data_IF_722721914039
#
_entry.id   IF_722721914039
#
_cell.length_a   1.000
_cell.length_b   1.000
_cell.length_c   1.000
_cell.angle_alpha   90.00
_cell.angle_beta   90.00
_cell.angle_gamma   90.00
#
_symmetry.space_group_name_H-M   'P 1'
#
loop_
_entity.id
_entity.type
_entity.pdbx_description
1 polymer ?
#
# COMPACT_ATOMS: atom_id res chain seq x y z
N UNK A 1 27.67 36.53 47.38
CA UNK A 1 27.39 36.30 48.70
C UNK A 1 26.68 35.19 49.58
N UNK A 2 27.95 34.34 50.40
CA UNK A 2 27.60 33.17 50.81
C UNK A 2 27.01 33.49 51.93
N UNK A 3 26.78 31.98 52.82
CA UNK A 3 26.01 31.43 54.43
C UNK A 3 24.70 31.06 54.23
N UNK A 4 24.24 30.38 55.01
CA UNK A 4 24.61 29.11 55.46
C UNK A 4 23.47 28.38 55.61
N UNK A 5 23.85 27.08 55.77
CA UNK A 5 22.88 25.88 56.55
C UNK A 5 23.22 26.51 58.40
N UNK A 6 22.09 25.61 58.92
CA UNK A 6 21.77 24.55 59.50
C UNK A 6 20.97 24.49 60.44
N UNK A 7 20.53 23.31 60.87
CA UNK A 7 20.93 21.84 61.16
C UNK A 7 19.72 21.18 61.65
N UNK A 8 20.36 19.64 61.79
CA UNK A 8 19.09 18.21 61.60
C UNK A 8 19.19 17.95 63.02
N UNK A 9 17.49 17.43 63.28
CA UNK A 9 17.46 16.89 64.73
C UNK A 9 16.66 15.76 64.55
N UNK A 10 17.00 14.35 65.35
CA UNK A 10 17.03 12.89 64.74
C UNK A 10 15.69 13.34 66.40
N UNK A 11 14.51 12.02 66.30
CA UNK A 11 13.61 11.63 66.94
C UNK A 11 13.24 10.19 66.76
N UNK A 12 13.95 9.22 67.56
CA UNK A 12 13.75 8.08 67.35
C UNK A 12 12.09 8.09 68.47
N UNK A 13 11.17 7.66 67.60
CA UNK A 13 9.96 6.41 68.83
C UNK A 13 9.99 4.99 68.12
N UNK A 14 10.53 3.99 68.76
CA UNK A 14 10.65 3.06 69.60
C UNK A 14 8.97 2.51 69.81
N UNK A 15 7.96 1.34 69.16
CA UNK A 15 7.16 1.09 69.90
C UNK A 15 6.86 -0.35 69.51
N UNK A 16 7.36 -1.28 70.22
CA UNK A 16 7.20 -2.60 70.37
C UNK A 16 5.58 -3.08 71.00
N UNK A 17 4.86 -3.42 70.27
CA UNK A 17 4.40 -4.35 71.20
C UNK A 17 3.59 -5.65 69.97
N UNK A 18 4.28 -6.68 69.94
CA UNK A 18 4.46 -8.33 70.58
C UNK A 18 2.58 -9.09 69.99
N UNK A 19 3.10 -9.76 69.61
CA UNK A 19 2.40 -11.26 69.42
C UNK A 19 0.63 -11.59 69.54
N UNK A 20 0.25 -12.42 68.29
CA UNK A 20 -0.50 -13.45 68.68
C UNK A 20 0.06 -13.87 67.46
N UNK A 21 0.01 -15.12 67.86
CA UNK A 21 0.38 -16.24 66.83
C UNK A 21 -0.99 -17.34 66.47
N UNK A 22 -1.35 -17.35 64.99
CA UNK A 22 -2.91 -18.06 65.15
C UNK A 22 -2.32 -18.79 63.48
N UNK A 23 -1.77 -20.31 63.34
CA UNK A 23 -1.21 -21.03 62.37
C UNK A 23 -2.78 -21.13 61.37
N UNK A 24 -2.86 -21.41 59.87
CA UNK A 24 -2.19 -22.61 59.10
C UNK A 24 -2.37 -21.81 57.77
N UNK A 25 -1.47 -22.34 56.73
CA UNK A 25 -1.47 -22.84 55.40
C UNK A 25 -2.39 -22.70 54.49
N UNK A 26 -2.44 -21.87 53.58
CA UNK A 26 -1.83 -22.89 52.12
C UNK A 26 -1.28 -22.06 51.52
N UNK A 27 0.13 -22.57 50.74
CA UNK A 27 1.21 -21.75 49.92
C UNK A 27 0.76 -20.95 48.42
N UNK A 28 0.95 -19.89 48.61
CA UNK A 28 1.00 -19.61 46.72
C UNK A 28 1.80 -18.08 46.98
N UNK A 29 3.20 -18.95 46.21
CA UNK A 29 4.30 -18.00 46.24
C UNK A 29 4.73 -17.07 45.49
N UNK A 30 5.26 -15.86 46.04
CA UNK A 30 5.35 -14.61 45.07
C UNK A 30 6.60 -14.48 44.42
N UNK A 31 6.80 -14.21 43.05
CA UNK A 31 7.40 -13.32 42.32
C UNK A 31 7.13 -12.51 41.32
N UNK A 32 6.58 -11.32 40.60
CA UNK A 32 7.86 -10.21 41.59
C UNK A 32 8.08 -10.08 39.98
N UNK A 33 7.67 -8.98 39.57
CA UNK A 33 8.58 -7.52 38.83
C UNK A 33 7.46 -6.27 38.55
N UNK A 34 8.31 -5.40 39.09
CA UNK A 34 7.65 -4.15 38.11
C UNK A 34 7.79 -3.44 36.79
N UNK A 35 6.76 -3.35 36.70
CA UNK A 35 6.42 -2.92 35.20
C UNK A 35 5.98 -1.47 35.41
N UNK A 36 7.25 -0.72 34.81
CA UNK A 36 6.36 0.92 34.85
C UNK A 36 5.45 0.86 33.74
N UNK A 37 4.31 0.99 33.99
CA UNK A 37 3.31 1.55 32.85
C UNK A 37 3.66 3.08 31.84
N UNK A 38 4.49 2.33 30.64
CA UNK A 38 4.34 3.10 29.63
C UNK A 38 2.89 3.18 29.45
N UNK A 39 2.43 4.32 29.47
CA UNK A 39 1.41 4.64 28.43
C UNK A 39 1.66 4.63 26.70
N UNK A 40 2.27 3.91 25.83
CA UNK A 40 2.39 4.22 25.04
C UNK A 40 0.94 4.35 23.68
N UNK A 41 1.74 5.83 23.46
CA UNK A 41 0.63 6.28 22.87
C UNK A 41 0.00 5.61 21.64
N UNK A 42 -1.19 5.02 21.47
CA UNK A 42 -1.63 4.22 19.96
C UNK A 42 -1.80 5.64 18.85
N UNK A 43 -0.30 5.27 18.51
CA UNK A 43 -0.32 5.84 17.35
C UNK A 43 -1.94 4.84 16.44
N UNK A 44 -2.87 6.36 16.34
CA UNK A 44 -3.64 5.93 15.30
C UNK A 44 -3.30 5.43 14.25
N UNK A 45 -3.79 4.10 14.15
CA UNK A 45 -3.64 2.69 12.67
C UNK A 45 -3.81 3.97 11.75
N UNK A 46 -3.42 4.20 10.89
CA UNK A 46 -3.48 4.89 9.51
C UNK A 46 -3.83 3.83 8.74
N UNK A 47 -5.84 4.24 8.18
CA UNK A 47 -6.48 3.75 7.27
C UNK A 47 -6.38 4.69 6.09
N UNK A 48 -6.16 3.73 4.95
CA UNK A 48 -5.48 4.40 3.41
C UNK A 48 -6.93 4.25 2.59
N UNK A 49 -7.64 3.63 2.95
CA UNK A 49 -9.02 3.59 2.78
C UNK A 49 -9.78 4.98 2.05
N UNK A 50 -9.46 6.13 3.08
CA UNK A 50 -10.12 7.66 3.21
C UNK A 50 -9.11 8.46 2.05
N UNK A 51 -7.53 7.71 1.87
CA UNK A 51 -6.53 8.31 1.40
C UNK A 51 -7.00 8.32 0.09
N UNK A 52 -7.25 6.96 -0.54
CA UNK A 52 -7.52 6.47 -2.02
C UNK A 52 -8.72 7.66 -2.08
N UNK A 53 -9.66 8.20 -1.73
CA UNK A 53 -10.90 8.92 -2.00
C UNK A 53 -10.12 10.04 -2.41
N UNK A 54 -9.37 10.42 -1.47
CA UNK A 54 -8.64 12.28 -1.57
C UNK A 54 -8.00 12.06 -3.27
N UNK A 55 -6.53 10.95 -3.22
CA UNK A 55 -5.82 10.54 -4.13
C UNK A 55 -6.71 11.28 -5.48
N UNK A 56 -7.28 10.19 -5.34
CA UNK A 56 -8.88 10.68 -7.28
C UNK A 56 -9.53 12.07 -7.01
N UNK A 57 -9.62 12.59 -6.00
CA UNK A 57 -9.90 14.03 -6.35
C UNK A 57 -8.83 14.75 -6.56
N UNK A 58 -7.42 14.50 -5.92
CA UNK A 58 -6.68 15.49 -6.59
C UNK A 58 -6.04 15.22 -7.75
N UNK A 59 -5.82 13.66 -8.21
CA UNK A 59 -5.58 13.10 -9.72
C UNK A 59 -6.93 13.85 -10.59
N UNK A 60 -7.78 14.06 -10.21
CA UNK A 60 -9.04 14.63 -11.22
C UNK A 60 -8.59 16.02 -11.01
N UNK A 61 -8.10 17.24 -10.12
CA UNK A 61 -7.74 18.03 -10.48
C UNK A 61 -6.49 18.29 -11.08
N UNK A 62 -5.75 17.41 -10.90
CA UNK A 62 -4.09 17.48 -11.64
C UNK A 62 -4.47 17.40 -13.40
N UNK A 63 -5.25 16.48 -13.47
CA UNK A 63 -5.61 16.50 -14.88
C UNK A 63 -6.26 17.13 -15.71
N UNK A 64 -6.95 18.27 -14.98
CA UNK A 64 -7.80 19.08 -15.37
C UNK A 64 -7.14 20.67 -15.01
N UNK A 65 -5.76 20.07 -14.91
CA UNK A 65 -4.86 21.91 -14.68
C UNK A 65 -4.86 22.34 -13.53
N UNK A 66 -5.77 21.56 -12.66
CA UNK A 66 -5.86 22.53 -11.43
C UNK A 66 -5.02 22.11 -10.28
N UNK A 67 -3.91 22.41 -10.52
CA UNK A 67 -2.62 22.64 -9.74
C UNK A 67 -2.56 22.84 -8.31
N UNK A 68 -3.08 23.64 -8.11
CA UNK A 68 -3.19 25.04 -6.68
C UNK A 68 -3.91 23.70 -5.83
N UNK A 69 -5.07 23.65 -6.36
CA UNK A 69 -5.89 22.38 -5.55
C UNK A 69 -5.53 20.88 -5.51
N UNK A 70 -4.97 20.92 -6.52
CA UNK A 70 -4.18 19.14 -6.63
C UNK A 70 -2.82 19.18 -5.43
N UNK A 71 -1.96 20.08 -5.33
CA UNK A 71 -1.25 20.50 -4.17
C UNK A 71 -1.31 20.52 -3.09
N UNK A 72 -2.17 21.00 -2.88
CA UNK A 72 -2.52 21.61 -1.60
C UNK A 72 -3.39 19.82 -0.79
N UNK A 73 -4.34 19.32 -1.31
CA UNK A 73 -4.65 17.96 -1.07
C UNK A 73 -3.72 17.18 -1.09
N UNK A 74 -2.17 16.79 -1.82
CA UNK A 74 -1.31 15.95 -2.12
C UNK A 74 -0.87 16.31 -0.87
N UNK A 75 -0.30 17.66 -0.29
CA UNK A 75 0.82 17.98 0.49
C UNK A 75 0.44 18.34 1.72
N UNK A 76 -1.02 18.39 2.10
CA UNK A 76 -1.69 17.62 3.26
C UNK A 76 -1.72 15.89 3.50
N UNK A 77 -1.77 15.20 2.43
CA UNK A 77 -1.95 13.76 2.96
C UNK A 77 -0.59 13.32 2.39
N UNK A 78 0.62 14.02 2.34
CA UNK A 78 2.18 12.93 2.40
C UNK A 78 2.63 13.60 3.02
N UNK A 79 2.15 14.72 4.24
CA UNK A 79 2.53 14.52 5.96
C UNK A 79 2.01 13.57 6.64
N UNK A 80 1.18 12.71 6.12
CA UNK A 80 0.63 11.57 6.86
C UNK A 80 0.83 9.96 6.57
N UNK A 81 0.60 10.29 5.27
CA UNK A 81 0.89 8.96 4.64
C UNK A 81 1.81 8.73 3.59
N UNK A 82 2.39 7.30 3.47
CA UNK A 82 3.41 6.73 2.59
C UNK A 82 2.60 7.54 1.12
N UNK A 83 3.68 7.74 0.21
CA UNK A 83 2.57 7.86 -1.44
C UNK A 83 2.33 6.36 -1.66
N UNK A 84 1.51 5.96 -2.33
CA UNK A 84 1.28 4.43 -2.89
C UNK A 84 1.60 5.11 -4.56
N UNK A 85 1.37 3.65 -4.93
CA UNK A 85 1.64 3.68 -6.67
C UNK A 85 0.01 2.73 -6.75
N UNK A 86 -0.74 3.36 -7.40
CA UNK A 86 -1.78 2.58 -7.61
C UNK A 86 -1.89 1.90 -9.13
N UNK A 87 -2.99 1.40 -9.73
CA UNK A 87 -3.56 1.17 -10.82
C UNK A 87 -3.58 2.47 -11.68
N UNK A 88 -4.16 3.22 -11.11
CA UNK A 88 -5.01 4.69 -11.49
C UNK A 88 -3.97 5.64 -11.60
N UNK A 89 -3.37 5.80 -10.08
CA UNK A 89 -2.37 7.02 -9.72
C UNK A 89 -0.91 7.06 -9.95
N UNK A 90 -0.44 8.31 -9.72
CA UNK A 90 1.08 8.39 -10.04
C UNK A 90 1.43 9.53 -8.55
N UNK A 91 0.82 9.37 -7.27
CA UNK A 91 0.42 10.63 -6.33
C UNK A 91 2.11 11.26 -6.02
N UNK A 92 3.21 10.20 -6.28
CA UNK A 92 4.93 11.02 -6.20
C UNK A 92 5.11 12.12 -7.54
N UNK A 93 4.45 11.10 -8.49
CA UNK A 93 4.74 12.31 -9.97
C UNK A 93 3.83 13.69 -9.74
N UNK A 94 2.89 13.23 -9.75
CA UNK A 94 1.41 14.08 -9.74
C UNK A 94 1.50 15.42 -8.70
N UNK A 95 2.01 14.60 -7.39
CA UNK A 95 2.73 15.77 -6.10
C UNK A 95 3.97 17.01 -6.97
N UNK A 96 4.62 16.42 -7.16
CA UNK A 96 5.91 16.91 -7.84
C UNK A 96 5.69 18.14 -8.83
N UNK A 97 5.19 17.29 -9.89
CA UNK A 97 4.08 18.22 -11.02
C UNK A 97 3.17 18.89 -10.43
N UNK A 98 2.73 19.03 -9.68
CA UNK A 98 1.78 20.05 -8.89
C UNK A 98 2.47 21.07 -8.81
N UNK A 99 3.27 20.75 -7.53
CA UNK A 99 4.40 21.67 -6.67
C UNK A 99 5.13 23.09 -7.84
N UNK A 100 5.69 22.26 -8.55
CA UNK A 100 6.48 23.17 -9.60
C UNK A 100 5.25 23.82 -10.46
N UNK A 101 4.02 23.66 -10.04
CA UNK A 101 3.20 24.96 -11.19
C UNK A 101 2.69 25.76 -10.44
N UNK A 102 2.92 25.34 -8.59
CA UNK A 102 2.18 26.44 -8.09
C UNK A 102 3.19 27.47 -6.54
N UNK A 103 4.38 26.27 -6.17
CA UNK A 103 5.33 26.39 -5.58
C UNK A 103 6.66 26.43 -5.93
N UNK A 104 7.36 27.07 -4.65
CA UNK A 104 9.50 26.47 -5.04
C UNK A 104 9.38 25.16 -4.95
N UNK A 105 10.03 24.51 -5.94
CA UNK A 105 10.46 23.32 -6.18
C UNK A 105 12.01 23.19 -5.50
N UNK A 106 12.33 22.20 -4.98
CA UNK A 106 13.66 22.29 -4.33
C UNK A 106 14.41 21.05 -4.97
N UNK A 107 15.82 21.07 -5.35
CA UNK A 107 16.54 19.70 -5.76
C UNK A 107 16.02 18.37 -5.09
N UNK A 108 16.15 18.35 -3.58
CA UNK A 108 15.38 17.08 -2.88
C UNK A 108 14.09 16.84 -3.53
N UNK A 109 13.34 17.73 -3.39
CA UNK A 109 11.82 17.30 -4.04
C UNK A 109 11.93 16.24 -4.94
N UNK A 110 12.43 17.04 -6.16
CA UNK A 110 13.19 15.68 -7.73
C UNK A 110 13.45 14.06 -6.71
N UNK A 111 14.82 14.65 -6.04
CA UNK A 111 15.26 13.64 -5.72
C UNK A 111 14.61 12.56 -4.75
N UNK A 112 13.81 13.24 -4.10
CA UNK A 112 12.51 12.07 -3.22
C UNK A 112 11.60 11.33 -4.26
N UNK A 113 10.91 12.45 -5.00
CA UNK A 113 10.38 11.47 -6.62
C UNK A 113 11.32 10.36 -7.25
N UNK A 114 12.33 10.15 -7.26
CA UNK A 114 13.39 9.26 -7.75
C UNK A 114 13.55 8.44 -6.84
N UNK A 115 13.39 8.69 -5.93
CA UNK A 115 13.98 7.22 -4.52
C UNK A 115 12.56 6.67 -4.77
N UNK A 116 11.38 7.71 -4.19
CA UNK A 116 10.08 6.57 -4.22
C UNK A 116 9.82 5.78 -5.50
N UNK A 117 10.02 6.27 -6.53
CA UNK A 117 9.63 6.15 -7.73
C UNK A 117 10.43 5.48 -9.19
N UNK A 118 11.93 5.72 -8.86
CA UNK A 118 12.26 6.01 -10.23
C UNK A 118 13.06 4.01 -9.99
N UNK A 119 12.33 3.59 -11.07
CA UNK A 119 12.88 1.68 -11.18
C UNK A 119 12.97 1.66 -12.52
N UNK A 120 12.76 2.20 -13.40
CA UNK A 120 13.11 2.71 -15.02
C UNK A 120 13.66 3.34 -15.57
N UNK A 121 14.62 3.82 -16.43
CA UNK A 121 15.57 4.72 -16.46
C UNK A 121 14.41 5.92 -17.60
N UNK A 122 14.49 4.55 -18.75
CA UNK A 122 13.10 5.27 -20.09
C UNK A 122 12.28 6.07 -19.52
N UNK A 123 11.29 5.47 -18.14
CA UNK A 123 10.05 5.83 -18.08
C UNK A 123 10.25 7.29 -17.51
N UNK A 124 11.47 7.77 -16.71
CA UNK A 124 11.76 8.80 -15.84
C UNK A 124 12.01 9.69 -16.94
N UNK A 125 12.84 9.32 -17.78
CA UNK A 125 13.46 10.37 -18.78
C UNK A 125 12.74 10.70 -19.86
N UNK A 126 11.68 10.01 -20.43
CA UNK A 126 10.45 10.04 -21.15
C UNK A 126 9.37 10.67 -20.75
N UNK A 127 9.65 11.47 -19.11
CA UNK A 127 8.34 12.06 -18.95
C UNK A 127 8.80 13.03 -19.16
N UNK A 128 8.31 14.47 -20.03
CA UNK A 128 8.84 15.55 -20.47
C UNK A 128 8.67 16.75 -19.01
N UNK A 129 7.38 16.42 -18.13
CA UNK A 129 7.45 17.42 -17.47
C UNK A 129 8.67 16.81 -15.88
N UNK A 130 8.88 16.07 -15.91
CA UNK A 130 9.96 15.48 -15.00
C UNK A 130 11.23 15.94 -15.44
N UNK A 131 11.48 15.60 -17.14
CA UNK A 131 12.93 15.60 -17.47
C UNK A 131 13.25 17.09 -17.21
N UNK A 132 12.50 17.97 -17.66
CA UNK A 132 12.55 19.48 -17.43
C UNK A 132 13.17 19.66 -16.03
N UNK A 133 12.47 19.78 -14.86
CA UNK A 133 12.83 19.19 -13.45
C UNK A 133 14.32 19.03 -13.30
N UNK A 134 14.89 18.12 -13.95
CA UNK A 134 16.17 17.51 -13.85
C UNK A 134 17.12 18.14 -14.41
N UNK A 135 16.68 19.05 -16.00
CA UNK A 135 17.73 19.57 -16.57
C UNK A 135 17.45 21.11 -15.49
N UNK A 136 16.72 21.58 -15.33
CA UNK A 136 16.63 22.69 -13.96
C UNK A 136 17.49 22.54 -12.81
N UNK A 137 17.69 21.60 -12.09
CA UNK A 137 18.77 20.73 -11.10
C UNK A 137 19.70 20.45 -11.09
N UNK A 138 20.23 20.42 -12.59
CA UNK A 138 21.27 20.05 -13.19
C UNK A 138 21.43 18.95 -12.77
N UNK A 139 20.75 17.29 -12.83
CA UNK A 139 20.27 16.16 -12.03
C UNK A 139 21.03 15.28 -13.68
N UNK A 140 22.20 14.87 -13.64
CA UNK A 140 21.80 14.28 -15.27
C UNK A 140 21.41 12.65 -15.28
N UNK A 141 21.68 12.61 -16.51
CA UNK A 141 21.35 10.75 -17.04
C UNK A 141 22.37 10.32 -15.87
N UNK A 142 23.24 10.13 -15.53
CA UNK A 142 24.32 9.18 -14.59
C UNK A 142 23.77 9.44 -13.45
N UNK A 143 23.14 10.84 -12.52
CA UNK A 143 22.73 10.69 -11.06
C UNK A 143 21.79 9.72 -11.14
N UNK A 144 20.55 10.07 -12.37
CA UNK A 144 19.46 8.92 -12.25
C UNK A 144 19.62 7.68 -12.60
N UNK A 145 20.40 7.19 -13.33
CA UNK A 145 20.77 5.79 -13.14
C UNK A 145 21.61 5.12 -11.84
N UNK A 146 22.37 6.06 -11.15
CA UNK A 146 22.38 5.31 -10.19
C UNK A 146 21.12 5.34 -8.97
N UNK A 147 20.61 6.33 -9.33
CA UNK A 147 19.47 6.54 -8.09
C UNK A 147 18.28 5.15 -9.12
N UNK A 148 17.95 5.19 -9.97
CA UNK A 148 17.46 3.19 -10.71
C UNK A 148 18.51 2.44 -9.75
N UNK A 149 19.64 2.37 -9.64
CA UNK A 149 20.37 1.01 -9.57
C UNK A 149 20.17 0.70 -7.80
N UNK A 150 20.31 1.51 -7.44
CA UNK A 150 19.85 1.94 -5.82
C UNK A 150 18.96 1.90 -5.56
N UNK A 151 17.44 1.97 -6.13
CA UNK A 151 16.02 1.78 -6.21
C UNK A 151 16.08 0.17 -6.35
N UNK A 152 16.26 -0.86 -7.98
CA UNK A 152 16.02 -1.98 -8.29
C UNK A 152 17.65 -2.43 -7.44
N UNK A 153 18.33 -2.45 -6.54
CA UNK A 153 19.09 -3.22 -5.77
C UNK A 153 18.65 -3.88 -4.14
N UNK A 154 17.23 -2.93 -3.82
CA UNK A 154 16.31 -3.00 -3.24
C UNK A 154 15.14 -3.95 -3.39
N UNK A 155 15.06 -4.74 -4.85
CA UNK A 155 13.98 -5.34 -4.73
C UNK A 155 14.52 -6.57 -4.89
N UNK A 156 13.10 -7.59 -4.29
CA UNK A 156 13.10 -9.17 -4.38
C UNK A 156 13.29 -9.31 -5.71
N UNK A 157 14.45 -9.85 -5.92
CA UNK A 157 14.56 -10.22 -7.40
C UNK A 157 13.92 -11.81 -7.32
N UNK A 158 14.64 -12.87 -6.69
CA UNK A 158 14.03 -13.90 -6.51
C UNK A 158 12.82 -14.01 -6.47
N UNK A 159 12.02 -13.19 -5.82
CA UNK A 159 10.70 -13.33 -5.40
C UNK A 159 9.88 -12.92 -6.98
N UNK A 160 10.73 -11.70 -7.27
CA UNK A 160 10.10 -11.31 -8.79
C UNK A 160 10.24 -11.73 -9.91
N UNK A 161 10.87 -13.33 -10.17
CA UNK A 161 10.95 -13.83 -11.27
C UNK A 161 10.06 -15.12 -10.95
N UNK A 162 10.01 -15.62 -9.55
CA UNK A 162 8.46 -16.42 -8.88
C UNK A 162 7.36 -15.68 -9.58
N UNK A 163 7.46 -15.05 -8.87
CA UNK A 163 5.58 -14.10 -10.01
C UNK A 163 5.67 -13.74 -11.11
N UNK A 164 6.82 -13.38 -11.61
CA UNK A 164 6.40 -13.30 -13.15
C UNK A 164 6.40 -14.95 -13.48
N UNK A 165 6.63 -15.63 -13.76
CA UNK A 165 6.58 -16.96 -13.48
C UNK A 165 5.22 -17.57 -13.36
N UNK A 166 5.03 -16.86 -12.31
CA UNK A 166 3.50 -17.61 -12.32
C UNK A 166 2.30 -16.84 -12.94
N UNK A 167 2.89 -15.78 -13.14
CA UNK A 167 1.77 -14.99 -14.75
C UNK A 167 1.92 -15.71 -16.29
N UNK A 168 3.75 -16.12 -16.26
CA UNK A 168 3.16 -17.13 -17.43
C UNK A 168 2.57 -18.41 -17.52
N UNK A 169 3.08 -18.61 -16.47
CA UNK A 169 2.20 -20.67 -16.56
C UNK A 169 0.81 -20.13 -16.06
N UNK A 170 -0.18 -18.97 -15.90
CA UNK A 170 -1.34 -18.75 -15.66
C UNK A 170 -1.74 -18.59 -16.98
N UNK A 171 -1.17 -17.74 -18.20
CA UNK A 171 -1.31 -17.73 -19.35
C UNK A 171 -1.58 -18.68 -20.17
N UNK A 172 -0.21 -19.64 -20.13
CA UNK A 172 0.09 -20.54 -20.78
C UNK A 172 -1.02 -21.66 -20.70
N UNK A 173 -1.81 -22.27 -19.66
CA UNK A 173 -2.35 -23.14 -19.54
C UNK A 173 -3.83 -22.86 -19.52
N UNK A 174 -3.97 -21.40 -19.49
CA UNK A 174 -5.66 -21.00 -20.41
C UNK A 174 -5.51 -20.94 -21.78
N UNK A 175 -4.48 -21.24 -22.59
CA UNK A 175 -4.41 -21.30 -24.09
C UNK A 175 -4.94 -22.42 -24.04
N UNK A 176 -4.81 -23.83 -23.12
CA UNK A 176 -5.35 -25.23 -23.57
C UNK A 176 -6.35 -25.48 -23.58
N UNK A 177 -7.30 -24.80 -22.84
CA UNK A 177 -8.62 -25.38 -22.63
C UNK A 177 -8.66 -26.12 -21.60
N UNK A 178 -7.58 -26.60 -20.97
CA UNK A 178 -8.08 -28.38 -20.30
C UNK A 178 -8.16 -27.62 -18.63
N UNK A 179 -9.17 -27.81 -18.18
CA UNK A 179 -10.01 -27.54 -16.88
C UNK A 179 -9.18 -27.57 -16.02
N UNK A 180 -8.82 -29.11 -16.12
CA UNK A 180 -8.01 -29.53 -14.59
C UNK A 180 -6.84 -28.96 -14.60
N UNK A 181 -6.22 -28.56 -15.41
CA UNK A 181 -4.60 -27.90 -15.68
C UNK A 181 -5.11 -26.40 -14.83
N UNK A 182 -5.99 -25.78 -15.75
CA UNK A 182 -6.20 -24.70 -15.14
C UNK A 182 -6.64 -24.99 -13.34
N UNK A 183 -7.54 -25.78 -13.11
CA UNK A 183 -7.93 -25.84 -11.55
C UNK A 183 -6.55 -26.03 -10.50
N UNK A 184 -5.88 -26.92 -11.05
CA UNK A 184 -4.81 -27.29 -10.79
C UNK A 184 -3.60 -25.98 -10.45
N UNK A 185 -3.51 -25.40 -11.32
CA UNK A 185 -2.67 -23.84 -11.76
C UNK A 185 -3.24 -23.16 -10.54
N UNK A 186 -4.64 -22.62 -10.90
CA UNK A 186 -5.10 -21.16 -10.07
C UNK A 186 -5.13 -22.32 -8.19
N UNK A 187 -5.42 -23.39 -7.93
CA UNK A 187 -4.87 -23.41 -6.56
C UNK A 187 -3.35 -23.31 -5.77
N UNK A 188 -2.26 -23.69 -6.97
CA UNK A 188 -0.95 -23.77 -6.47
C UNK A 188 -0.68 -22.43 -6.48
N UNK A 189 -1.32 -21.63 -7.11
CA UNK A 189 -0.98 -19.75 -7.41
C UNK A 189 -1.07 -19.89 -5.95
N UNK A 190 -2.54 -19.85 -5.44
CA UNK A 190 -3.31 -19.41 -4.55
C UNK A 190 -2.80 -19.60 -2.79
N UNK A 191 -1.73 -20.91 -3.04
CA UNK A 191 -1.38 -21.73 -1.93
C UNK A 191 -0.02 -21.18 -1.64
N UNK A 192 0.85 -20.71 -2.99
CA UNK A 192 1.88 -19.84 -2.75
C UNK A 192 1.81 -18.24 -2.34
N UNK A 193 0.82 -17.64 -3.10
CA UNK A 193 0.62 -16.05 -3.02
C UNK A 193 0.19 -16.25 -1.16
N UNK A 194 -0.58 -16.98 -0.44
CA UNK A 194 -1.30 -16.77 0.57
C UNK A 194 0.10 -17.12 1.42
N UNK A 195 1.12 -18.15 1.04
CA UNK A 195 2.85 -18.41 1.99
C UNK A 195 3.46 -17.03 1.44
N UNK A 196 3.24 -16.33 0.57
CA UNK A 196 4.20 -15.16 0.09
C UNK A 196 3.23 -13.68 1.07
N UNK A 197 2.33 -13.86 1.20
CA UNK A 197 2.08 -12.82 2.02
C UNK A 197 1.93 -13.15 3.22
N UNK A 198 2.13 -14.19 4.06
CA UNK A 198 2.02 -14.37 5.78
C UNK A 198 3.75 -14.19 6.02
N UNK A 199 4.58 -14.95 4.76
CA UNK A 199 6.01 -14.61 5.12
C UNK A 199 6.83 -13.53 5.12
N UNK A 200 6.43 -12.35 3.96
CA UNK A 200 6.61 -11.46 3.15
C UNK A 200 6.11 -10.43 3.11
N UNK A 201 4.63 -10.41 3.47
CA UNK A 201 3.81 -9.25 3.03
C UNK A 201 3.23 -9.39 1.84
N UNK A 202 2.39 -8.55 1.52
CA UNK A 202 1.92 -8.29 0.00
C UNK A 202 2.79 -7.90 -0.97
N UNK A 203 3.10 -8.64 -1.87
CA UNK A 203 4.33 -8.14 -3.36
C UNK A 203 3.74 -7.08 -4.22
N UNK A 204 3.95 -5.67 -3.36
CA UNK A 204 3.75 -4.44 -4.08
C UNK A 204 5.03 -4.32 -4.30
N UNK A 205 5.17 -3.30 -4.92
CA UNK A 205 6.00 -2.15 -6.01
C UNK A 205 7.45 -2.43 -5.26
N UNK A 206 7.46 -2.00 -3.86
CA UNK A 206 8.69 -1.89 -2.65
C UNK A 206 9.32 -3.19 -2.60
N UNK A 207 8.55 -4.00 -2.58
CA UNK A 207 8.90 -5.71 -2.20
C UNK A 207 9.64 -5.90 -3.53
N UNK A 208 8.72 -6.27 -5.00
CA UNK A 208 9.04 -6.81 -5.93
C UNK A 208 8.71 -5.95 -7.25
N UNK A 209 8.88 -4.72 -6.82
CA UNK A 209 8.82 -3.28 -8.32
C UNK A 209 7.68 -3.65 -9.09
N UNK A 210 7.46 -2.11 -10.18
CA UNK A 210 6.77 -2.10 -10.46
C UNK A 210 6.52 -3.13 -11.65
N UNK A 211 5.31 -3.06 -12.53
CA UNK A 211 4.73 -3.95 -13.55
C UNK A 211 5.95 -3.86 -14.24
N UNK A 212 7.31 -3.20 -15.10
CA UNK A 212 8.18 -3.41 -15.08
C UNK A 212 9.61 -2.52 -14.48
N UNK A 213 10.76 -3.25 -14.21
CA UNK A 213 12.07 -3.12 -13.61
C UNK A 213 13.43 -3.02 -14.75
N UNK A 214 13.88 -2.09 -14.18
CA UNK A 214 15.07 -1.93 -15.31
C UNK A 214 16.11 -2.88 -15.30
N UNK A 215 16.39 -3.67 -16.23
CA UNK A 215 17.51 -4.60 -16.69
C UNK A 215 16.66 -6.16 -16.78
N UNK A 216 15.19 -5.94 -16.52
CA UNK A 216 14.66 -7.27 -16.21
C UNK A 216 13.38 -7.05 -16.98
N UNK A 217 13.97 -7.38 -18.58
CA UNK A 217 12.42 -7.07 -19.77
C UNK A 217 12.00 -8.71 -19.14
N UNK A 218 10.35 -8.83 -19.68
CA UNK A 218 9.73 -10.18 -19.57
C UNK A 218 9.70 -10.79 -18.31
N UNK A 219 9.44 -9.70 -17.08
CA UNK A 219 9.55 -10.07 -15.89
C UNK A 219 8.10 -9.12 -15.46
N UNK A 220 7.09 -9.48 -16.06
CA UNK A 220 5.71 -8.35 -15.64
C UNK A 220 5.09 -9.28 -14.14
N UNK A 221 4.35 -7.87 -13.77
CA UNK A 221 3.72 -9.11 -12.69
C UNK A 221 2.59 -8.48 -12.57
N UNK A 222 1.40 -9.26 -12.73
CA UNK A 222 -0.18 -8.67 -12.93
C UNK A 222 -0.94 -9.16 -12.12
N UNK A 223 -0.49 -9.22 -10.54
CA UNK A 223 -1.44 -10.07 -9.59
C UNK A 223 -3.04 -9.95 -9.46
N UNK A 224 -3.64 -8.73 -10.47
CA UNK A 224 -5.06 -8.38 -10.21
C UNK A 224 -5.68 -9.82 -11.14
N UNK A 225 -4.86 -10.01 -12.42
CA UNK A 225 -5.13 -11.17 -13.14
C UNK A 225 -4.99 -12.53 -12.18
N UNK A 226 -4.04 -12.85 -11.59
CA UNK A 226 -3.76 -13.92 -10.69
C UNK A 226 -5.32 -14.51 -9.86
N UNK A 227 -5.47 -12.88 -9.27
CA UNK A 227 -6.68 -12.95 -7.89
C UNK A 227 -7.74 -13.23 -9.10
N UNK A 228 -8.72 -12.56 -10.05
CA UNK A 228 -9.39 -13.10 -10.98
C UNK A 228 -9.18 -14.20 -10.73
N UNK A 229 -8.61 -14.74 -11.52
CA UNK A 229 -8.40 -16.31 -12.16
C UNK A 229 -8.98 -17.59 -10.87
N UNK A 230 -8.37 -16.75 -10.13
CA UNK A 230 -8.06 -17.75 -8.60
C UNK A 230 -9.46 -17.70 -8.11
N UNK A 231 -10.22 -16.80 -8.25
CA UNK A 231 -11.65 -16.57 -7.36
C UNK A 231 -12.40 -17.75 -7.40
N UNK A 232 -11.95 -18.89 -8.47
CA UNK A 232 -13.24 -20.00 -8.19
C UNK A 232 -12.69 -21.16 -7.59
N UNK A 233 -10.78 -21.23 -7.98
CA UNK A 233 -10.48 -22.65 -7.67
C UNK A 233 -8.97 -22.73 -6.49
N UNK A 234 -9.02 -21.28 -5.74
CA UNK A 234 -7.77 -21.10 -5.40
C UNK A 234 -8.70 -21.24 -3.44
N UNK A 235 -7.97 -20.29 -2.73
CA UNK A 235 -8.33 -20.10 -1.58
C UNK A 235 -9.17 -18.40 -0.89
N UNK A 236 -10.31 -18.72 -2.10
CA UNK A 236 -10.87 -17.45 -1.74
C UNK A 236 -11.29 -16.92 -0.54
N UNK A 237 -11.60 -17.46 0.39
CA UNK A 237 -12.03 -16.97 2.28
C UNK A 237 -11.00 -16.15 2.79
N UNK A 238 -9.53 -16.96 2.52
CA UNK A 238 -8.27 -16.09 3.06
C UNK A 238 -8.32 -15.15 2.60
N UNK A 239 -8.62 -15.06 1.51
CA UNK A 239 -8.04 -13.53 0.80
C UNK A 239 -8.90 -12.66 0.54
N UNK A 240 -10.25 -13.12 0.58
CA UNK A 240 -11.67 -12.28 1.16
C UNK A 240 -11.66 -11.82 2.11
N UNK A 241 -10.80 -12.01 3.32
CA UNK A 241 -10.41 -11.82 4.77
C UNK A 241 -9.34 -10.98 4.33
N UNK A 242 -8.23 -11.67 3.83
CA UNK A 242 -6.78 -10.80 4.58
C UNK A 242 -6.33 -9.97 3.04
N UNK A 243 -6.88 -9.31 2.22
CA UNK A 243 -6.53 -8.32 1.37
C UNK A 243 -7.40 -7.04 1.76
N UNK A 244 -8.68 -6.90 2.11
CA UNK A 244 -9.10 -5.78 2.84
C UNK A 244 -8.27 -5.69 3.71
N UNK A 245 -7.85 -5.84 4.98
CA UNK A 245 -6.74 -5.74 5.73
C UNK A 245 -5.24 -5.15 5.38
N UNK A 246 -5.06 -5.41 4.44
CA UNK A 246 -3.95 -5.17 3.57
C UNK A 246 -4.32 -3.98 2.71
N UNK A 247 -5.00 -3.57 2.26
CA UNK A 247 -5.49 -2.34 1.65
C UNK A 247 -5.67 -1.02 2.58
N UNK A 248 -6.27 -1.66 3.82
CA UNK A 248 -6.64 -0.27 5.23
C UNK A 248 -5.23 -0.07 5.41
N UNK A 249 -3.73 -0.70 5.40
CA UNK A 249 -2.53 -0.80 6.12
C UNK A 249 -2.09 -0.11 4.81
N UNK A 250 -2.23 0.06 3.36
CA UNK A 250 -1.58 0.67 2.57
C UNK A 250 -0.74 -0.36 1.77
N UNK A 251 -0.64 -1.41 1.79
CA UNK A 251 -0.11 -1.95 1.21
C UNK A 251 -0.25 -2.97 -0.61
N UNK A 252 -1.74 -3.03 0.11
CA UNK A 252 -2.56 -3.81 -1.54
C UNK A 252 -3.21 -2.76 -2.54
N UNK A 253 -3.13 -2.64 -3.68
CA UNK A 253 -4.15 -2.28 -4.48
C UNK A 253 -5.24 -2.50 -4.11
N UNK A 254 -6.48 -1.86 -4.12
CA UNK A 254 -7.75 -2.06 -3.76
C UNK A 254 -8.67 -3.10 -5.30
N UNK A 255 -8.08 -2.97 -6.85
CA UNK A 255 -8.25 -3.48 -7.81
C UNK A 255 -8.41 -4.47 -7.51
N UNK A 256 -7.50 -5.69 -6.72
CA UNK A 256 -6.44 -6.78 -6.62
C UNK A 256 -7.90 -7.52 -6.16
N UNK A 257 -8.68 -7.14 -4.87
CA UNK A 257 -9.62 -7.45 -4.20
C UNK A 257 -10.90 -7.10 -4.89
N UNK A 258 -10.88 -6.14 -5.80
CA UNK A 258 -12.33 -6.06 -6.71
C UNK A 258 -12.28 -6.83 -7.60
N UNK A 259 -10.93 -7.46 -8.15
CA UNK A 259 -11.06 -8.46 -8.99
C UNK A 259 -11.11 -9.93 -8.25
N UNK A 260 -11.03 -10.06 -7.34
CA UNK A 260 -11.14 -11.43 -6.72
C UNK A 260 -12.73 -11.52 -6.58
N UNK A 261 -13.66 -10.59 -6.00
CA UNK A 261 -14.92 -10.80 -5.95
C UNK A 261 -15.73 -10.58 -6.92
N UNK A 262 -15.75 -9.75 -7.69
CA UNK A 262 -16.50 -9.66 -9.08
C UNK A 262 -16.86 -10.78 -9.74
N UNK A 263 -15.11 -11.34 -9.83
CA UNK A 263 -14.91 -12.50 -10.59
C UNK A 263 -15.78 -13.92 -9.71
N UNK A 264 -15.47 -13.62 -8.47
CA UNK A 264 -16.52 -14.98 -7.87
C UNK A 264 -17.92 -14.88 -7.74
N UNK A 265 -18.34 -13.38 -7.73
CA UNK A 265 -19.96 -12.93 -8.00
C UNK A 265 -20.32 -13.64 -8.98
N UNK A 266 -19.30 -13.46 -10.23
CA UNK A 266 -19.77 -13.72 -11.68
C UNK A 266 -19.90 -15.22 -11.81
N UNK A 267 -19.11 -15.58 -11.02
CA UNK A 267 -19.01 -17.38 -11.57
C UNK A 267 -20.32 -17.83 -10.70
N UNK A 268 -20.74 -17.13 -9.54
CA UNK A 268 -22.05 -17.37 -8.61
C UNK A 268 -23.30 -17.12 -8.96
N UNK A 269 -23.13 -16.16 -10.35
CA UNK A 269 -24.31 -15.62 -10.62
C UNK A 269 -25.00 -14.67 -9.76
N UNK A 270 -23.98 -13.99 -8.78
CA UNK A 270 -24.31 -13.55 -8.08
C UNK A 270 -24.02 -11.83 -8.26
N UNK A 271 -24.88 -10.45 -8.30
CA UNK A 271 -24.86 -9.13 -8.59
C UNK A 271 -23.23 -8.82 -8.03
N UNK A 272 -22.54 -7.99 -9.05
CA UNK A 272 -21.16 -7.80 -9.08
C UNK A 272 -20.78 -6.31 -8.65
N UNK A 273 -20.21 -6.30 -7.32
CA UNK A 273 -20.41 -5.19 -6.43
C UNK A 273 -19.56 -4.03 -6.93
N UNK A 274 -18.49 -3.84 -7.57
CA UNK A 274 -18.03 -2.95 -8.11
C UNK A 274 -17.07 -2.91 -9.22
N UNK A 275 -17.72 -3.68 -10.21
CA UNK A 275 -17.22 -3.46 -11.92
C UNK A 275 -16.23 -3.16 -12.39
N UNK A 276 -15.15 -4.19 -11.89
CA UNK A 276 -13.90 -4.14 -12.42
C UNK A 276 -13.31 -4.81 -14.06
N UNK A 277 -14.22 -5.62 -13.75
CA UNK A 277 -14.23 -7.16 -14.82
C UNK A 277 -15.20 -6.65 -15.84
N UNK A 278 -16.66 -6.38 -14.84
CA UNK A 278 -17.84 -6.22 -15.64
C UNK A 278 -18.37 -5.18 -16.12
N UNK A 279 -18.58 -4.98 -17.68
CA UNK A 279 -18.97 -3.59 -18.13
C UNK A 279 -20.38 -3.75 -17.14
N UNK A 280 -20.52 -1.75 -16.80
CA UNK A 280 -21.40 -1.55 -16.23
C UNK A 280 -22.62 -1.00 -17.50
N UNK A 281 -24.02 -1.61 -16.95
CA UNK A 281 -25.22 -1.65 -18.16
C UNK A 281 -25.87 -0.25 -18.02
N UNK A 282 -26.77 0.13 -18.37
CA UNK A 282 -27.69 1.27 -17.99
C UNK A 282 -28.97 0.71 -16.65
N UNK A 283 -29.39 -0.49 -16.64
CA UNK A 283 -29.66 -0.82 -15.82
C UNK A 283 -28.75 -1.06 -14.15
N UNK A 284 -27.96 -0.91 -14.07
CA UNK A 284 -27.03 -1.25 -12.92
C UNK A 284 -26.97 0.24 -11.44
N UNK A 285 -27.41 0.06 -10.80
CA UNK A 285 -27.25 0.63 -10.15
C UNK A 285 -26.22 1.27 -9.13
N UNK A 286 -25.51 2.17 -10.47
CA UNK A 286 -24.10 2.90 -10.24
C UNK A 286 -23.99 3.77 -8.81
N UNK A 287 -25.00 4.21 -8.14
CA UNK A 287 -25.25 5.01 -6.43
C UNK A 287 -24.58 3.65 -5.75
N UNK A 288 -25.37 2.10 -5.62
CA UNK A 288 -24.57 1.62 -4.85
C UNK A 288 -23.01 0.90 -4.89
N UNK A 289 -23.02 0.81 -6.43
CA UNK A 289 -21.72 0.25 -7.38
C UNK A 289 -20.49 1.34 -6.17
N UNK A 290 -20.99 2.69 -6.68
CA UNK A 290 -19.95 3.71 -6.01
C UNK A 290 -19.89 3.82 -4.40
N UNK A 291 -20.94 3.32 -3.97
CA UNK A 291 -20.53 3.07 -2.24
C UNK A 291 -19.97 2.05 -1.85
N UNK A 292 -20.05 0.55 -2.75
CA UNK A 292 -18.78 -0.51 -2.67
C UNK A 292 -17.73 -0.05 -2.91
N UNK A 293 -17.46 0.39 -3.96
CA UNK A 293 -16.19 0.97 -4.25
C UNK A 293 -15.42 1.84 -3.45
N UNK A 294 -15.99 2.77 -3.05
CA UNK A 294 -15.42 3.65 -1.52
C UNK A 294 -15.11 2.91 -0.62
N UNK A 295 -16.10 2.10 -0.13
CA UNK A 295 -15.68 1.29 1.02
C UNK A 295 -14.42 0.74 1.22
N UNK A 296 -14.16 0.12 -0.31
CA UNK A 296 -12.59 -0.74 -0.21
C UNK A 296 -11.09 0.54 -0.69
N UNK A 297 -11.83 1.45 -1.17
CA UNK A 297 -11.30 2.90 -1.62
C UNK A 297 -10.51 2.79 -3.30
N UNK A 298 -11.56 2.37 -3.85
CA UNK A 298 -10.87 2.14 -5.46
C UNK A 298 -12.10 3.40 -5.64
N UNK A 299 -11.64 3.70 -7.30
CA UNK A 299 -12.07 5.31 -7.62
C UNK A 299 -13.69 4.69 -7.73
N UNK A 300 -14.29 6.03 -7.91
CA UNK A 300 -15.56 6.16 -8.61
C UNK A 300 -16.22 5.37 -9.91
N UNK A 301 -16.88 5.01 -10.48
CA UNK A 301 -17.10 4.66 -12.05
C UNK A 301 -17.06 6.40 -12.49
N UNK A 302 -17.56 7.57 -12.51
CA UNK A 302 -17.17 8.37 -12.89
C UNK A 302 -16.04 9.19 -13.18
N UNK A 303 -15.01 8.37 -12.34
CA UNK A 303 -13.84 9.03 -12.33
C UNK A 303 -12.86 8.41 -13.54
N UNK A 304 -13.54 6.67 -13.28
CA UNK A 304 -12.63 6.04 -14.67
C UNK A 304 -13.17 6.25 -15.88
N UNK A 305 -14.37 6.39 -15.97
CA UNK A 305 -14.46 6.88 -17.10
C UNK A 305 -14.14 8.41 -17.71
N UNK A 306 -14.00 9.84 -16.76
CA UNK A 306 -13.54 10.64 -17.02
C UNK A 306 -11.88 10.42 -17.28
N UNK A 307 -10.93 9.65 -16.71
CA UNK A 307 -9.52 9.69 -16.71
C UNK A 307 -9.33 8.64 -18.59
N UNK A 308 -10.34 7.95 -18.55
CA UNK A 308 -10.39 7.12 -19.69
C UNK A 308 -10.63 8.33 -20.91
N UNK A 309 -11.57 9.00 -21.01
CA UNK A 309 -11.94 10.47 -21.65
C UNK A 309 -10.66 11.42 -21.78
N UNK A 310 -9.67 11.48 -21.13
CA UNK A 310 -9.21 12.77 -21.31
C UNK A 310 -7.70 11.66 -21.64
N UNK A 311 -7.46 10.60 -21.29
CA UNK A 311 -6.52 9.73 -22.09
C UNK A 311 -6.55 8.90 -23.42
N UNK A 312 -7.94 9.19 -23.86
CA UNK A 312 -7.77 8.81 -25.37
C UNK A 312 -7.96 10.04 -26.43
N UNK A 313 -7.69 11.76 -25.71
CA UNK A 313 -7.47 12.59 -26.67
C UNK A 313 -6.44 12.40 -26.17
#
# INVERSE_FOLDING_TARGET
MNFSKPPITITLITLLLMMSCGSRSTDFQKSGDTSFSHKSGRQEELNYIAYYSEIYKADSLFMTKNYDESYKILDYLLKRYKPVKGWFVNVSRDYLISKSKVAKVERTDVENYLYEQAYVLEAILGDKSVAKLLEEFHIDKIEVEKIVAKNVSKINIPLRNELGNMTLKDQDIRNTKNYDSIKKIDWQHSQRLKEIIETVGFPNEKIVGGYNLQGKPHSEIFLPQIFNHMAYNGDYDYFKKKLPELIRNGTCDPFNYAMLEDRRNEINNRPIEYHVIIPITENSDKKKINANRKAIGLPSVEFEEFKKKIMSN
#
